data_IF_912113406290
#
_entry.id   IF_912113406290
#
_cell.length_a   1.000
_cell.length_b   1.000
_cell.length_c   1.000
_cell.angle_alpha   90.00
_cell.angle_beta   90.00
_cell.angle_gamma   90.00
#
_symmetry.space_group_name_H-M   'P 1'
#
loop_
_entity.id
_entity.type
_entity.pdbx_description
1 polymer ?
#
# COMPACT_ATOMS: atom_id res chain seq x y z
N UNK A 1 5.85 22.11 -38.17
CA UNK A 1 5.51 22.65 -37.59
C UNK A 1 5.39 24.02 -37.61
N UNK A 2 5.01 25.09 -38.03
CA UNK A 2 5.66 26.44 -37.83
C UNK A 2 5.64 27.20 -36.35
N UNK A 3 6.70 27.44 -35.71
CA UNK A 3 7.26 27.42 -34.58
C UNK A 3 7.82 26.60 -34.14
N UNK A 4 8.24 25.22 -34.00
CA UNK A 4 8.52 24.71 -34.08
C UNK A 4 9.88 24.22 -32.66
N UNK A 5 10.23 25.47 -31.72
CA UNK A 5 10.84 25.51 -30.84
C UNK A 5 9.53 25.35 -29.47
N UNK A 6 8.87 26.55 -29.61
CA UNK A 6 7.89 26.81 -29.04
C UNK A 6 7.20 25.40 -28.10
N UNK A 7 6.94 24.59 -29.63
CA UNK A 7 5.92 23.40 -29.39
C UNK A 7 6.96 22.53 -28.70
N UNK A 8 8.23 22.50 -29.14
CA UNK A 8 9.78 21.87 -28.06
C UNK A 8 9.63 22.16 -26.83
N UNK A 9 9.33 23.43 -26.17
CA UNK A 9 9.56 24.08 -25.09
C UNK A 9 7.94 23.70 -23.89
N UNK A 10 6.84 24.02 -25.25
CA UNK A 10 5.83 23.29 -23.93
C UNK A 10 5.54 21.82 -24.24
N UNK A 11 6.18 20.64 -24.66
CA UNK A 11 6.03 19.71 -24.48
C UNK A 11 6.81 19.20 -23.15
N UNK A 12 8.64 19.65 -23.40
CA UNK A 12 9.27 19.22 -22.01
C UNK A 12 8.84 19.88 -20.80
N UNK A 13 7.75 20.82 -20.92
CA UNK A 13 7.42 21.26 -19.54
C UNK A 13 6.45 20.80 -19.33
N UNK A 14 5.49 20.26 -20.21
CA UNK A 14 4.61 19.25 -19.64
C UNK A 14 5.09 17.81 -19.18
N UNK A 15 5.98 17.31 -19.95
CA UNK A 15 6.03 15.69 -19.18
C UNK A 15 7.39 16.84 -17.69
N UNK A 16 7.40 17.51 -17.36
CA UNK A 16 8.23 17.78 -16.40
C UNK A 16 7.04 18.59 -15.05
N UNK A 17 5.93 18.86 -15.42
CA UNK A 17 4.67 19.20 -14.54
C UNK A 17 4.14 17.76 -14.16
N UNK A 18 4.41 16.64 -15.23
CA UNK A 18 3.66 15.40 -14.99
C UNK A 18 4.31 14.65 -13.94
N UNK A 19 5.82 14.77 -13.98
CA UNK A 19 6.45 13.89 -13.08
C UNK A 19 7.03 15.06 -11.68
N UNK A 20 6.45 15.92 -11.80
CA UNK A 20 6.35 16.87 -10.33
C UNK A 20 4.70 16.49 -9.79
N UNK A 21 4.13 16.30 -10.20
CA UNK A 21 3.09 16.21 -9.71
C UNK A 21 2.68 14.80 -8.55
N UNK A 22 3.28 13.98 -9.78
CA UNK A 22 3.27 12.43 -9.15
C UNK A 22 4.64 12.47 -8.32
N UNK A 23 5.57 12.84 -7.96
CA UNK A 23 6.51 13.15 -7.29
C UNK A 23 6.23 13.16 -6.18
N UNK A 24 5.23 14.67 -5.97
CA UNK A 24 4.90 15.26 -4.59
C UNK A 24 3.87 14.54 -4.06
N UNK A 25 2.88 13.79 -4.38
CA UNK A 25 1.77 12.57 -4.08
C UNK A 25 2.91 11.29 -3.47
N UNK A 26 3.64 10.61 -4.10
CA UNK A 26 4.42 9.78 -3.81
C UNK A 26 5.14 10.09 -2.39
N UNK A 27 6.08 11.20 -1.96
CA UNK A 27 6.48 11.82 -0.98
C UNK A 27 5.92 12.01 0.18
N UNK A 28 4.72 12.53 -0.58
CA UNK A 28 3.90 13.13 0.98
C UNK A 28 3.48 12.18 1.03
N UNK A 29 2.66 10.78 0.68
CA UNK A 29 2.34 9.45 1.15
C UNK A 29 2.78 9.03 2.23
N UNK A 30 4.29 8.89 1.04
CA UNK A 30 5.48 7.97 2.28
C UNK A 30 5.70 8.70 3.99
N UNK A 31 5.78 9.92 3.77
CA UNK A 31 6.20 11.12 4.74
C UNK A 31 4.81 11.02 5.67
N UNK A 32 3.39 11.13 5.46
CA UNK A 32 2.03 10.44 5.92
C UNK A 32 2.55 9.31 6.81
N UNK A 33 2.41 7.97 5.83
CA UNK A 33 2.22 6.69 6.90
C UNK A 33 3.56 6.83 7.46
N UNK A 34 4.38 7.61 7.71
CA UNK A 34 5.74 7.64 8.65
C UNK A 34 5.16 8.17 9.72
N UNK A 35 4.74 9.28 9.48
CA UNK A 35 4.24 10.05 10.58
C UNK A 35 2.67 9.43 11.38
N UNK A 36 2.15 8.84 10.63
CA UNK A 36 0.78 8.14 11.29
C UNK A 36 1.46 6.75 12.01
N UNK A 37 2.24 6.26 11.39
CA UNK A 37 3.00 5.03 12.46
C UNK A 37 3.70 5.35 13.74
N UNK A 38 4.73 6.42 13.68
CA UNK A 38 4.59 7.01 15.21
C UNK A 38 4.61 8.13 15.58
N UNK A 39 3.34 8.62 15.76
CA UNK A 39 2.83 10.07 16.45
C UNK A 39 3.46 10.66 16.73
N UNK A 40 4.09 9.88 18.31
CA UNK A 40 4.82 10.19 19.52
C UNK A 40 5.79 10.80 18.98
N UNK A 41 6.97 10.70 17.91
CA UNK A 41 7.87 11.31 17.97
C UNK A 41 7.80 12.08 16.44
N UNK A 42 7.19 12.53 15.49
CA UNK A 42 6.99 13.10 14.47
C UNK A 42 6.04 14.11 14.56
N UNK A 43 4.67 14.19 15.28
CA UNK A 43 3.65 14.90 15.67
C UNK A 43 4.69 16.54 16.26
N UNK A 44 5.74 16.66 16.59
CA UNK A 44 6.58 17.81 17.19
C UNK A 44 6.66 18.60 16.13
N UNK A 45 6.84 19.72 16.42
CA UNK A 45 6.46 21.30 15.64
C UNK A 45 8.15 20.67 14.56
N UNK A 46 8.62 20.96 13.47
CA UNK A 46 9.61 20.73 13.06
C UNK A 46 9.95 19.74 12.58
N UNK A 47 9.65 18.56 12.82
CA UNK A 47 10.04 17.31 12.57
C UNK A 47 9.73 16.48 11.20
N UNK A 48 8.18 16.91 11.11
CA UNK A 48 7.89 16.59 9.47
C UNK A 48 9.22 17.18 8.26
N UNK A 49 9.13 18.47 8.62
CA UNK A 49 10.32 18.52 7.76
C UNK A 49 11.71 17.88 7.27
N UNK A 50 12.15 17.91 8.49
CA UNK A 50 13.46 17.20 8.16
C UNK A 50 12.79 16.26 8.19
N UNK A 51 11.72 15.27 8.57
CA UNK A 51 11.65 14.41 7.30
C UNK A 51 11.86 13.90 6.29
N UNK A 52 10.84 14.87 5.43
CA UNK A 52 10.88 15.10 3.75
C UNK A 52 12.03 15.69 3.67
N UNK A 53 13.05 16.67 4.37
CA UNK A 53 13.91 16.90 4.21
C UNK A 53 15.41 15.47 3.65
N UNK A 54 15.40 14.54 4.79
CA UNK A 54 15.48 13.06 4.79
C UNK A 54 15.85 12.68 3.66
N UNK A 55 13.93 12.06 3.66
CA UNK A 55 13.82 11.19 2.54
C UNK A 55 14.13 12.12 0.80
N UNK A 56 14.29 12.99 0.59
CA UNK A 56 14.59 13.77 -0.53
C UNK A 56 15.61 13.91 -0.94
N UNK A 57 16.63 13.62 0.29
CA UNK A 57 18.12 13.22 0.47
C UNK A 57 18.64 11.92 0.05
N UNK A 58 17.74 11.10 0.47
CA UNK A 58 18.20 9.71 0.47
C UNK A 58 17.65 9.29 -1.07
N UNK A 59 16.50 9.98 -1.52
CA UNK A 59 16.00 9.97 -3.01
C UNK A 59 17.17 10.29 -3.87
N UNK A 60 17.40 11.69 -3.76
CA UNK A 60 18.71 12.06 -4.72
C UNK A 60 19.80 11.11 -4.48
N UNK A 61 20.69 10.74 -3.68
CA UNK A 61 21.81 10.01 -3.37
C UNK A 61 21.30 8.29 -4.56
N UNK A 62 20.36 8.00 -4.23
CA UNK A 62 19.52 6.88 -5.13
C UNK A 62 19.71 6.54 -6.61
N UNK A 63 18.95 8.19 -6.97
CA UNK A 63 18.94 8.83 -8.25
C UNK A 63 19.80 9.19 -8.97
N UNK A 64 21.12 9.26 -8.16
CA UNK A 64 22.53 9.55 -9.02
C UNK A 64 23.26 8.79 -9.43
N UNK A 65 22.68 7.30 -9.09
CA UNK A 65 23.01 6.03 -9.84
C UNK A 65 22.47 6.13 -11.39
N UNK A 66 21.33 6.36 -11.30
CA UNK A 66 20.43 6.37 -12.86
C UNK A 66 20.92 7.49 -13.65
N UNK A 67 21.94 8.73 -12.84
CA UNK A 67 22.54 9.45 -13.94
C UNK A 67 23.45 9.19 -14.20
N UNK A 68 24.56 8.41 -14.52
CA UNK A 68 25.71 7.80 -15.08
C UNK A 68 25.10 7.12 -16.40
N UNK A 69 26.00 6.97 -17.48
CA UNK A 69 26.63 6.22 -18.74
C UNK A 69 25.82 4.81 -19.02
N UNK A 70 25.56 4.55 -17.79
CA UNK A 70 24.92 2.90 -17.59
C UNK A 70 23.25 3.19 -17.03
N UNK A 71 22.92 4.53 -16.61
CA UNK A 71 21.91 4.70 -15.57
C UNK A 71 20.63 4.37 -16.62
N UNK A 72 20.34 4.22 -17.84
CA UNK A 72 18.83 3.35 -18.61
C UNK A 72 18.65 2.13 -18.23
N UNK A 73 19.97 1.14 -18.18
CA UNK A 73 20.00 -0.23 -17.59
C UNK A 73 19.33 -0.25 -16.18
N UNK A 74 20.33 0.51 -15.65
CA UNK A 74 19.69 0.69 -13.94
C UNK A 74 18.27 0.83 -14.20
N UNK A 75 17.80 2.01 -15.02
CA UNK A 75 16.30 2.78 -14.84
C UNK A 75 15.53 1.58 -15.17
N UNK A 76 15.81 0.80 -16.21
CA UNK A 76 15.08 -0.35 -16.73
C UNK A 76 15.11 -1.50 -16.24
N UNK A 77 15.93 -1.90 -15.33
CA UNK A 77 15.74 -3.14 -14.35
C UNK A 77 15.17 -1.95 -13.61
N UNK A 78 14.88 -1.53 -12.32
CA UNK A 78 14.06 -1.12 -11.73
C UNK A 78 12.71 -0.58 -12.07
N UNK A 79 12.18 -0.40 -13.41
CA UNK A 79 10.61 -0.05 -13.84
C UNK A 79 10.23 -2.02 -13.96
N UNK A 80 11.12 -2.59 -14.66
CA UNK A 80 11.03 -3.44 -14.77
C UNK A 80 10.11 -4.77 -13.65
N UNK A 81 11.43 -4.19 -12.29
CA UNK A 81 11.33 -5.09 -11.53
C UNK A 81 10.63 -4.56 -10.17
N UNK A 82 11.02 -3.14 -9.99
CA UNK A 82 9.93 -2.58 -9.00
C UNK A 82 8.74 -1.86 -9.33
N UNK A 83 8.83 -1.39 -10.22
CA UNK A 83 7.50 -0.24 -10.70
C UNK A 83 6.28 -1.37 -11.11
N UNK A 84 7.09 -2.03 -12.06
CA UNK A 84 6.48 -3.59 -12.84
C UNK A 84 5.10 -3.87 -12.12
N UNK A 85 3.96 -4.06 -12.60
CA UNK A 85 2.97 -4.65 -12.40
C UNK A 85 2.79 -5.86 -11.17
N UNK A 86 3.80 -6.62 -11.52
CA UNK A 86 3.72 -7.83 -10.60
C UNK A 86 3.64 -7.56 -8.78
N UNK A 87 4.67 -6.76 -8.36
CA UNK A 87 4.63 -6.34 -6.91
C UNK A 87 3.40 -5.70 -6.64
N UNK A 88 2.84 -4.80 -7.54
CA UNK A 88 1.76 -4.00 -7.25
C UNK A 88 0.37 -4.96 -7.36
N UNK A 89 0.61 -5.71 -8.07
CA UNK A 89 -0.94 -6.75 -8.22
C UNK A 89 -0.66 -7.52 -7.03
N UNK A 90 0.51 -8.43 -6.75
CA UNK A 90 0.69 -8.38 -5.56
C UNK A 90 -0.03 -8.56 -4.22
N UNK A 91 0.33 -7.08 -3.90
CA UNK A 91 -0.11 -6.30 -3.06
C UNK A 91 -1.72 -5.67 -3.10
N UNK A 92 -2.26 -5.77 -3.97
CA UNK A 92 -3.42 -5.00 -4.47
C UNK A 92 -4.60 -6.64 -4.05
N UNK A 93 -3.80 -7.60 -4.57
CA UNK A 93 -4.29 -9.04 -4.39
C UNK A 93 -4.99 -9.35 -2.68
N UNK A 94 -3.71 -8.82 -2.32
CA UNK A 94 -3.44 -8.92 -0.68
C UNK A 94 -4.86 -7.91 0.07
N UNK A 95 -4.32 -6.60 -0.56
CA UNK A 95 -5.20 -5.28 -0.02
C UNK A 95 -6.78 -5.98 -0.40
N UNK A 96 -7.27 -6.11 -1.57
CA UNK A 96 -8.37 -6.48 -1.69
C UNK A 96 -9.18 -7.96 -0.91
N UNK A 97 -8.27 -8.92 -0.43
CA UNK A 97 -8.99 -9.79 -0.06
C UNK A 97 -9.34 -9.46 1.17
N UNK A 98 -8.14 -8.83 2.10
CA UNK A 98 -8.51 -8.12 3.58
C UNK A 98 -9.31 -7.74 3.64
N UNK A 99 -9.57 -6.76 2.18
CA UNK A 99 -11.05 -5.77 2.75
C UNK A 99 -12.13 -6.57 2.55
N UNK A 100 -12.39 -7.26 1.08
CA UNK A 100 -13.33 -8.21 0.87
C UNK A 100 -14.05 -8.88 2.21
N UNK A 101 -13.03 -9.76 2.67
CA UNK A 101 -13.56 -11.38 3.60
C UNK A 101 -12.81 -11.14 4.68
N UNK A 102 -11.69 -10.69 4.92
CA UNK A 102 -11.22 -10.46 6.22
C UNK A 102 -11.78 -8.89 6.99
N UNK A 103 -11.85 -8.38 6.62
CA UNK A 103 -12.45 -6.90 7.09
C UNK A 103 -14.23 -7.23 7.12
N UNK A 104 -14.37 -7.57 5.71
CA UNK A 104 -16.43 -8.13 5.52
C UNK A 104 -16.67 -6.75 5.03
N UNK A 105 -16.73 -7.49 3.64
CA UNK A 105 -17.38 -5.76 2.58
C UNK A 105 -18.74 -5.27 3.06
N UNK A 106 -19.86 -6.01 4.27
CA UNK A 106 -20.86 -4.86 5.15
C UNK A 106 -20.45 -4.28 5.86
N UNK A 107 -19.40 -4.62 6.67
CA UNK A 107 -18.79 -3.60 7.50
C UNK A 107 -18.10 -1.97 6.83
N UNK A 108 -17.77 -2.68 5.98
CA UNK A 108 -16.99 -1.84 4.89
C UNK A 108 -18.17 -0.47 4.28
N UNK A 109 -19.51 -1.75 4.12
CA UNK A 109 -20.37 -0.63 3.39
C UNK A 109 -20.92 0.16 4.24
N UNK A 110 -21.60 -0.34 5.54
CA UNK A 110 -21.74 0.38 6.39
C UNK A 110 -20.83 1.63 7.03
N UNK A 111 -19.48 1.44 7.29
CA UNK A 111 -18.33 2.38 7.58
C UNK A 111 -19.03 3.75 5.85
N UNK A 112 -18.77 3.30 4.72
CA UNK A 112 -19.21 4.46 3.72
C UNK A 112 -20.60 4.94 3.89
N UNK A 113 -21.84 4.29 4.28
CA UNK A 113 -22.91 4.90 4.75
C UNK A 113 -22.75 6.13 5.92
N UNK A 114 -21.89 5.84 6.68
CA UNK A 114 -21.97 6.53 7.69
C UNK A 114 -20.91 7.76 7.40
N UNK A 115 -19.70 7.69 6.67
CA UNK A 115 -19.23 8.60 5.95
C UNK A 115 -19.73 9.55 4.99
N UNK A 116 -20.30 8.87 3.86
CA UNK A 116 -21.22 9.86 2.64
C UNK A 116 -22.85 10.26 3.14
N UNK A 117 -22.92 9.18 4.26
CA UNK A 117 -24.51 10.06 4.92
C UNK A 117 -25.76 8.99 3.90
N UNK A 118 -25.31 8.22 2.72
CA UNK A 118 -26.63 7.52 2.24
C UNK A 118 -25.53 6.17 1.81
N UNK A 119 -26.43 5.19 1.83
CA UNK A 119 -26.28 4.00 1.02
C UNK A 119 -25.77 4.31 -0.35
N UNK A 120 -24.55 3.73 -0.95
CA UNK A 120 -24.30 3.75 -2.37
C UNK A 120 -25.08 2.63 -3.04
N UNK A 121 -24.87 2.56 -4.73
CA UNK A 121 -25.85 1.56 -5.02
C UNK A 121 -25.10 -0.04 -4.94
N UNK A 122 -25.73 -0.86 -4.48
CA UNK A 122 -25.34 -2.38 -4.55
C UNK A 122 -24.76 -2.98 -5.27
N UNK A 123 -24.63 -2.69 -6.55
CA UNK A 123 -23.65 -3.30 -7.83
C UNK A 123 -21.83 -2.51 -7.04
N UNK A 124 -21.57 -1.95 -6.15
CA UNK A 124 -20.14 -1.85 -6.02
C UNK A 124 -20.06 -1.82 -5.23
N UNK A 125 -21.00 -2.98 -4.29
CA UNK A 125 -20.46 -4.00 -2.99
C UNK A 125 -19.87 -4.77 -4.14
N UNK A 126 -20.83 -5.68 -4.79
CA UNK A 126 -20.30 -6.83 -5.66
C UNK A 126 -18.98 -6.66 -6.73
N UNK A 127 -18.83 -5.33 -6.82
CA UNK A 127 -17.60 -5.24 -7.56
C UNK A 127 -16.27 -5.07 -6.96
N UNK A 128 -16.54 -4.59 -5.69
CA UNK A 128 -15.16 -4.84 -4.73
C UNK A 128 -15.14 -5.91 -4.07
N UNK A 129 -16.07 -6.60 -4.03
CA UNK A 129 -16.27 -8.44 -3.78
C UNK A 129 -15.57 -9.19 -4.36
N UNK A 130 -15.85 -8.96 -5.21
CA UNK A 130 -15.60 -10.00 -6.44
C UNK A 130 -15.09 -9.50 -7.68
N UNK A 131 -15.08 -8.74 -8.49
CA UNK A 131 -14.98 -7.89 -9.56
C UNK A 131 -13.27 -7.40 -9.15
N UNK A 132 -12.81 -6.99 -8.23
CA UNK A 132 -11.52 -6.32 -8.34
C UNK A 132 -10.73 -7.16 -7.92
N UNK A 133 -11.08 -8.02 -6.57
CA UNK A 133 -9.74 -9.38 -7.11
C UNK A 133 -9.49 -10.50 -7.63
N UNK A 134 -10.81 -10.66 -8.67
CA UNK A 134 -11.06 -11.39 -9.96
C UNK A 134 -9.59 -10.99 -10.51
N UNK A 135 -9.91 -9.66 -10.98
CA UNK A 135 -9.34 -8.59 -11.95
C UNK A 135 -8.13 -8.45 -12.15
N UNK A 136 -7.87 -8.30 -10.60
CA UNK A 136 -6.17 -8.32 -9.84
C UNK A 136 -5.63 -9.79 -9.89
N UNK A 137 -6.09 -10.96 -9.66
CA UNK A 137 -5.86 -12.45 -9.78
C UNK A 137 -5.48 -13.04 -11.27
N UNK A 138 -6.49 -12.34 -12.19
CA UNK A 138 -6.08 -12.82 -13.69
C UNK A 138 -5.20 -12.12 -13.91
N UNK A 139 -4.97 -10.65 -14.08
CA UNK A 139 -4.05 -9.85 -14.61
C UNK A 139 -2.07 -10.53 -13.97
N UNK A 140 -2.44 -10.98 -12.74
CA UNK A 140 -1.49 -11.05 -12.26
C UNK A 140 -0.69 -12.74 -12.51
N UNK A 141 -2.06 -13.62 -12.90
CA UNK A 141 -1.79 -14.75 -13.50
C UNK A 141 -0.95 -14.46 -14.97
N UNK A 142 -1.84 -13.83 -15.43
CA UNK A 142 -1.84 -13.27 -17.04
C UNK A 142 0.25 -13.04 -16.95
N UNK A 143 0.42 -12.17 -16.12
CA UNK A 143 1.38 -11.89 -16.22
C UNK A 143 2.97 -12.56 -15.58
N UNK A 144 2.14 -13.63 -14.59
CA UNK A 144 3.02 -15.20 -14.38
C UNK A 144 3.40 -15.29 -15.97
N UNK A 145 2.24 -15.94 -16.43
CA UNK A 145 2.60 -16.74 -17.41
C UNK A 145 3.08 -16.19 -18.84
N UNK A 146 3.24 -14.80 -19.08
CA UNK A 146 3.60 -14.57 -20.04
C UNK A 146 5.40 -13.36 -19.27
N UNK A 147 6.17 -13.89 -18.33
CA UNK A 147 7.41 -13.27 -17.65
C UNK A 147 8.33 -13.95 -18.76
N UNK A 148 8.83 -13.00 -18.95
CA UNK A 148 9.75 -12.64 -20.11
C UNK A 148 11.21 -12.48 -19.27
N UNK A 149 12.46 -12.87 -19.65
CA UNK A 149 13.28 -12.23 -18.87
C UNK A 149 13.71 -10.77 -19.85
N UNK A 150 13.90 -9.73 -18.99
CA UNK A 150 14.31 -8.50 -19.06
C UNK A 150 15.37 -8.35 -20.33
N UNK A 151 14.80 -7.68 -21.41
CA UNK A 151 15.85 -7.55 -22.38
C UNK A 151 15.86 -6.52 -23.09
N UNK A 152 17.37 -5.47 -23.10
CA UNK A 152 17.55 -4.27 -23.60
C UNK A 152 17.77 -4.23 -24.80
N UNK A 153 16.86 -3.65 -25.57
CA UNK A 153 16.97 -3.23 -27.33
C UNK A 153 17.37 -4.57 -27.94
N UNK A 154 16.22 -5.66 -27.27
CA UNK A 154 16.59 -7.07 -28.17
C UNK A 154 17.95 -7.54 -28.25
N UNK A 155 19.33 -6.99 -28.03
CA UNK A 155 20.39 -7.17 -27.84
C UNK A 155 21.15 -7.26 -26.73
N UNK A 156 21.16 -7.03 -25.85
CA UNK A 156 21.27 -7.17 -24.64
C UNK A 156 20.39 -7.94 -23.58
N UNK A 157 21.04 -8.98 -23.16
CA UNK A 157 20.39 -9.95 -22.11
C UNK A 157 21.31 -9.44 -21.03
N UNK A 158 20.60 -9.53 -19.98
CA UNK A 158 20.41 -8.45 -18.74
C UNK A 158 21.37 -10.44 -17.65
N UNK A 159 22.89 -9.74 -17.43
CA UNK A 159 23.73 -11.05 -16.50
C UNK A 159 22.52 -11.66 -15.76
N UNK A 160 22.76 -12.77 -15.27
CA UNK A 160 22.21 -13.80 -13.84
C UNK A 160 22.29 -12.96 -12.80
N UNK A 161 23.73 -12.04 -12.54
CA UNK A 161 23.35 -11.14 -11.29
C UNK A 161 22.56 -10.26 -11.41
N UNK A 162 22.21 -9.82 -12.23
CA UNK A 162 20.85 -8.32 -12.95
C UNK A 162 19.63 -8.79 -12.60
N UNK A 163 19.35 -10.14 -12.84
CA UNK A 163 17.71 -10.54 -12.88
C UNK A 163 17.93 -11.06 -11.36
N UNK A 164 18.75 -11.63 -10.78
CA UNK A 164 19.10 -11.96 -8.69
C UNK A 164 19.02 -10.77 -8.44
N UNK A 165 19.39 -9.32 -8.67
CA UNK A 165 18.83 -8.23 -8.30
C UNK A 165 17.61 -7.24 -8.33
N UNK A 166 16.96 -8.08 -9.40
CA UNK A 166 15.89 -7.53 -10.12
C UNK A 166 14.47 -8.39 -9.36
N UNK A 167 15.02 -9.74 -8.87
CA UNK A 167 13.84 -10.67 -8.42
C UNK A 167 14.18 -10.22 -6.65
N UNK A 168 15.27 -10.35 -6.39
CA UNK A 168 15.88 -9.27 -4.76
C UNK A 168 14.98 -8.42 -4.31
N UNK A 169 14.72 -7.56 -5.22
CA UNK A 169 13.68 -5.87 -5.33
C UNK A 169 12.37 -6.53 -4.90
N UNK A 170 12.14 -6.87 -5.99
CA UNK A 170 10.74 -7.66 -6.08
C UNK A 170 10.09 -7.76 -4.97
N UNK A 171 10.88 -9.48 -4.29
CA UNK A 171 10.32 -9.81 -3.23
C UNK A 171 10.72 -8.92 -2.10
N UNK A 172 11.79 -7.93 -1.63
CA UNK A 172 11.48 -7.07 -0.41
C UNK A 172 10.60 -6.28 -0.28
N UNK A 173 9.73 -5.98 -1.32
CA UNK A 173 8.38 -5.47 -1.10
C UNK A 173 7.03 -6.80 -0.71
N UNK A 174 7.24 -7.83 -1.38
CA UNK A 174 6.79 -8.89 -1.45
C UNK A 174 6.61 -9.46 0.05
N UNK A 175 7.39 -9.65 0.41
CA UNK A 175 7.79 -10.27 1.50
C UNK A 175 7.46 -9.65 3.39
N UNK A 176 7.54 -8.34 3.19
CA UNK A 176 6.56 -7.30 4.23
C UNK A 176 6.02 -7.87 4.67
N UNK A 177 4.75 -7.94 3.62
CA UNK A 177 3.23 -8.23 4.27
C UNK A 177 2.97 -9.46 5.13
N UNK A 178 3.23 -11.23 4.20
CA UNK A 178 3.77 -12.34 5.50
C UNK A 178 4.54 -11.77 6.89
N UNK A 179 5.73 -10.89 6.40
CA UNK A 179 6.55 -10.88 7.47
C UNK A 179 6.50 -10.44 8.72
N UNK A 180 5.45 -9.00 8.23
CA UNK A 180 4.49 -8.19 9.33
C UNK A 180 3.35 -9.65 9.92
N UNK A 181 3.26 -10.16 9.17
CA UNK A 181 1.40 -11.12 9.91
C UNK A 181 2.44 -12.60 10.65
N UNK A 182 3.16 -12.69 10.20
CA UNK A 182 4.49 -13.67 11.07
C UNK A 182 4.50 -12.75 12.45
N UNK A 183 5.22 -11.67 12.35
CA UNK A 183 5.95 -11.08 13.68
C UNK A 183 4.97 -10.85 14.86
N UNK A 184 3.43 -10.42 14.42
CA UNK A 184 2.25 -10.22 14.79
C UNK A 184 1.89 -11.59 15.76
N UNK A 185 1.52 -12.43 14.41
CA UNK A 185 1.32 -13.92 15.16
C UNK A 185 2.50 -14.52 16.26
N UNK A 186 3.99 -13.98 16.00
CA UNK A 186 4.34 -14.88 17.28
C UNK A 186 4.19 -13.77 19.11
N UNK A 187 4.58 -12.47 18.17
CA UNK A 187 4.57 -11.55 19.28
C UNK A 187 2.79 -11.53 20.22
N UNK A 188 1.97 -11.85 19.71
CA UNK A 188 0.64 -12.13 20.33
C UNK A 188 0.54 -13.24 21.51
N UNK A 189 0.16 -12.59 22.47
CA UNK A 189 0.24 -14.43 23.75
C UNK A 189 -1.07 -14.74 23.27
N UNK A 190 -0.71 -16.10 23.52
CA UNK A 190 -2.01 -17.08 23.64
C UNK A 190 -1.79 -18.10 22.78
N UNK A 191 -3.20 -19.34 22.41
CA UNK A 191 -3.09 -20.19 21.11
C UNK A 191 -3.52 -19.61 20.10
N UNK A 192 -3.15 -20.38 18.92
CA UNK A 192 -3.25 -19.95 17.66
C UNK A 192 -4.26 -19.45 17.00
N UNK A 193 -5.48 -20.06 17.24
CA UNK A 193 -7.14 -19.60 16.83
C UNK A 193 -6.98 -17.74 17.87
N UNK A 194 -7.30 -17.81 18.90
CA UNK A 194 -7.24 -16.61 19.53
C UNK A 194 -6.62 -15.27 19.38
N UNK A 195 -5.31 -15.74 18.74
CA UNK A 195 -4.47 -14.67 18.20
C UNK A 195 -4.60 -14.21 16.87
N UNK A 196 -5.15 -15.46 16.27
CA UNK A 196 -6.04 -14.64 14.42
C UNK A 196 -6.87 -14.52 14.69
N UNK A 197 -7.94 -14.02 15.71
CA UNK A 197 -8.86 -13.97 16.26
C UNK A 197 -8.84 -12.43 16.42
N UNK A 198 -7.55 -12.01 17.58
CA UNK A 198 -7.33 -10.89 17.38
C UNK A 198 -6.71 -9.92 16.79
N UNK A 199 -6.35 -10.70 15.65
CA UNK A 199 -5.83 -9.92 14.21
C UNK A 199 -6.39 -9.68 13.09
N UNK A 200 -7.52 -10.21 13.54
CA UNK A 200 -8.68 -10.17 12.58
C UNK A 200 -9.86 -8.71 12.56
N UNK A 201 -9.94 -8.62 14.16
CA UNK A 201 -10.35 -7.87 14.73
C UNK A 201 -10.36 -6.72 14.46
N UNK A 202 -11.14 -5.94 13.95
CA UNK A 202 -10.26 -4.39 13.91
C UNK A 202 -10.49 -3.43 15.29
N UNK A 203 -9.77 -2.16 14.95
CA UNK A 203 -9.46 -1.42 16.64
C UNK A 203 -10.74 -1.29 17.12
N UNK A 204 -10.88 -1.31 18.22
CA UNK A 204 -11.87 -0.69 19.41
C UNK A 204 -12.42 0.74 18.82
N UNK A 205 -11.81 1.46 18.69
CA UNK A 205 -11.19 3.15 18.39
C UNK A 205 -12.55 3.64 17.18
N UNK A 206 -13.10 2.39 16.61
CA UNK A 206 -13.90 3.11 15.58
C UNK A 206 -15.31 3.38 15.90
N UNK A 207 -15.81 4.76 15.67
CA UNK A 207 -16.89 4.95 16.37
C UNK A 207 -18.18 4.28 15.91
N UNK A 208 -18.61 3.20 16.07
CA UNK A 208 -20.14 2.46 15.73
C UNK A 208 -20.84 3.15 15.96
N UNK A 209 -21.70 3.24 14.92
CA UNK A 209 -23.18 3.48 15.01
C UNK A 209 -24.37 3.33 16.16
N UNK A 210 -23.93 2.38 16.56
CA UNK A 210 -25.12 1.61 18.25
C UNK A 210 -24.18 1.50 19.55
N UNK A 211 -22.66 2.52 19.97
CA UNK A 211 -22.80 2.33 20.62
C UNK A 211 -23.03 3.84 21.36
N UNK A 212 -23.91 3.49 22.27
CA UNK A 212 -24.22 4.64 22.99
C UNK A 212 -23.01 5.17 23.82
N UNK A 213 -23.34 6.82 24.08
CA UNK A 213 -22.25 7.54 24.68
C UNK A 213 -21.75 7.09 25.52
N UNK A 214 -20.84 6.76 26.38
CA UNK A 214 -19.87 6.96 27.44
C UNK A 214 -20.34 7.57 28.87
N UNK A 215 -21.19 7.20 29.36
CA UNK A 215 -21.83 7.71 30.46
C UNK A 215 -21.50 7.54 31.56
N UNK A 216 -20.15 8.12 32.26
CA UNK A 216 -19.26 7.75 33.52
C UNK A 216 -19.00 6.38 33.83
N UNK A 217 -17.86 6.14 34.78
CA UNK A 217 -17.11 5.23 34.81
C UNK A 217 -17.54 3.76 35.04
N UNK A 218 -16.70 3.12 34.25
CA UNK A 218 -17.27 1.59 34.26
C UNK A 218 -17.02 0.60 35.33
N UNK A 219 -17.72 -0.21 36.14
CA UNK A 219 -17.69 -1.07 37.34
C UNK A 219 -17.41 -2.08 36.39
N UNK A 220 -16.35 -3.29 37.24
CA UNK A 220 -15.46 -4.16 36.79
C UNK A 220 -16.77 -5.15 35.60
N UNK A 221 -17.61 -5.03 36.05
CA UNK A 221 -18.45 -6.21 35.19
C UNK A 221 -19.05 -5.84 34.27
N UNK A 222 -19.48 -4.85 33.47
CA UNK A 222 -19.50 -4.05 32.91
C UNK A 222 -18.49 -4.17 31.36
N UNK A 223 -17.12 -4.16 31.59
CA UNK A 223 -15.88 -4.11 31.12
C UNK A 223 -15.80 -5.69 30.69
N UNK A 224 -16.10 -7.09 31.72
CA UNK A 224 -16.30 -8.36 31.17
C UNK A 224 -17.44 -8.30 30.27
N UNK A 225 -18.97 -7.89 30.51
CA UNK A 225 -19.87 -7.89 29.79
C UNK A 225 -19.23 -7.94 28.14
N UNK A 226 -18.85 -6.89 27.92
CA UNK A 226 -18.22 -5.66 26.72
C UNK A 226 -17.49 -6.56 25.99
N UNK A 227 -16.67 -7.45 27.12
CA UNK A 227 -15.65 -8.36 26.44
C UNK A 227 -16.38 -9.82 25.50
N UNK A 228 -17.13 -10.03 26.32
CA UNK A 228 -17.98 -11.53 26.23
C UNK A 228 -19.06 -10.82 24.73
N UNK A 229 -19.59 -9.56 24.57
CA UNK A 229 -20.51 -9.34 23.52
C UNK A 229 -19.23 -9.03 22.15
N UNK A 230 -18.17 -8.53 22.28
CA UNK A 230 -17.07 -8.34 21.52
C UNK A 230 -16.59 -10.00 21.02
N UNK A 231 -16.34 -10.86 22.40
CA UNK A 231 -16.30 -12.54 21.44
C UNK A 231 -17.19 -12.89 20.63
N UNK A 232 -18.39 -12.19 20.75
CA UNK A 232 -19.67 -12.55 19.75
C UNK A 232 -19.71 -12.07 18.25
N UNK A 233 -19.15 -10.96 18.33
CA UNK A 233 -19.10 -9.74 16.87
C UNK A 233 -17.54 -10.23 16.22
N UNK A 234 -16.69 -10.72 16.22
CA UNK A 234 -15.65 -11.57 15.62
C UNK A 234 -16.08 -12.97 15.96
#
# INVERSE_FOLDING_TARGET
LPFSPLWACCFFFMVVLLGLDSQFVCVESLVTALVDMYPRVFRKKNRREVLILIVSVISFFIGLIMLTEGGMYVFQLFDYYAASGMCLLFVAIFESLCVAWVYGAGRFYDNIEDMIGYKPWPLIKYCWLFFTPAVCLATFLFSLIKYTPLTYNKKYTYPWWGDALGWLLALSSMICIPAWSIYKLRTLKGPLRERLRQLVCPAEDLPQKNQPEPTAPATPMTSLLRLTELESNC
#
